data_IF_058542048754
#
_entry.id   IF_058542048754
#
_cell.length_a   1.000
_cell.length_b   1.000
_cell.length_c   1.000
_cell.angle_alpha   90.00
_cell.angle_beta   90.00
_cell.angle_gamma   90.00
#
_symmetry.space_group_name_H-M   'P 1'
#
loop_
_entity.id
_entity.type
_entity.pdbx_description
1 polymer ?
#
# COMPACT_ATOMS: atom_id res chain seq x y z
N UNK A 1 -19.81 6.70 12.49
CA UNK A 1 -18.78 5.89 11.47
C UNK A 1 -18.06 5.91 10.32
N UNK A 2 -16.99 6.89 11.42
CA UNK A 2 -15.77 7.39 10.38
C UNK A 2 -14.47 6.62 10.45
N UNK A 3 -13.98 5.42 11.60
CA UNK A 3 -13.16 4.20 11.46
C UNK A 3 -13.46 3.34 10.16
N UNK A 4 -14.31 2.79 9.96
CA UNK A 4 -14.83 1.99 8.91
C UNK A 4 -14.37 2.43 7.19
N UNK A 5 -15.00 3.33 7.13
CA UNK A 5 -14.36 4.52 5.79
C UNK A 5 -13.07 4.70 5.51
N UNK A 6 -12.31 5.01 6.94
CA UNK A 6 -11.22 4.97 6.44
C UNK A 6 -9.98 3.92 5.83
N UNK A 7 -10.46 3.02 6.58
CA UNK A 7 -9.72 1.72 6.62
C UNK A 7 -9.88 0.99 4.75
N UNK A 8 -11.42 1.17 4.50
CA UNK A 8 -11.52 1.05 2.90
C UNK A 8 -10.82 1.92 1.78
N UNK A 9 -10.48 2.82 2.38
CA UNK A 9 -9.75 4.03 1.46
C UNK A 9 -8.46 3.38 1.81
N UNK A 10 -7.60 3.24 3.02
CA UNK A 10 -6.26 2.47 2.74
C UNK A 10 -6.51 1.16 2.03
N UNK A 11 -7.14 0.65 2.09
CA UNK A 11 -6.95 -0.83 1.53
C UNK A 11 -7.59 -0.85 -0.05
N UNK A 12 -8.36 0.36 -0.19
CA UNK A 12 -8.04 0.48 -1.75
C UNK A 12 -6.73 1.03 -2.47
N UNK A 13 -6.69 2.24 -1.66
CA UNK A 13 -5.03 2.67 -1.91
C UNK A 13 -3.85 1.50 -2.01
N UNK A 14 -3.52 0.25 -1.30
CA UNK A 14 -2.68 -0.64 -1.12
C UNK A 14 -2.88 -0.92 -2.84
N UNK A 15 -4.23 -1.76 -2.76
CA UNK A 15 -4.17 -1.99 -4.52
C UNK A 15 -3.54 -1.63 -5.30
N UNK A 16 -4.26 -0.29 -5.45
CA UNK A 16 -3.88 0.49 -6.67
C UNK A 16 -2.55 0.41 -6.89
N UNK A 17 -1.44 0.93 -5.68
CA UNK A 17 -0.17 0.83 -5.17
C UNK A 17 0.64 -0.28 -6.11
N UNK A 18 -0.15 -1.65 -5.28
CA UNK A 18 0.42 -3.24 -5.80
C UNK A 18 0.27 -3.16 -7.62
N UNK A 19 -0.95 -2.70 -7.87
CA UNK A 19 -0.91 -2.58 -9.52
C UNK A 19 -0.09 -1.94 -9.96
N UNK A 20 0.72 -1.27 -9.95
CA UNK A 20 1.48 0.27 -9.94
C UNK A 20 2.85 -0.76 -10.03
N UNK A 21 3.07 -1.03 -9.04
CA UNK A 21 4.33 -1.78 -8.71
C UNK A 21 4.74 -3.01 -9.81
N UNK A 22 4.10 -4.38 -9.49
CA UNK A 22 3.71 -5.01 -10.31
C UNK A 22 3.77 -4.60 -11.97
N UNK A 23 3.26 -3.56 -12.85
CA UNK A 23 3.07 -2.98 -13.98
C UNK A 23 4.74 -2.04 -14.27
N UNK A 24 5.10 -1.89 -13.13
CA UNK A 24 6.68 -0.77 -13.15
C UNK A 24 7.69 -2.20 -12.90
N UNK A 25 7.43 -3.17 -12.19
CA UNK A 25 8.48 -4.64 -12.42
C UNK A 25 8.12 -4.98 -13.78
N UNK A 26 7.39 -5.22 -14.22
CA UNK A 26 7.25 -5.63 -15.33
C UNK A 26 7.81 -5.03 -16.95
N UNK A 27 7.49 -3.39 -17.01
CA UNK A 27 8.15 -2.73 -18.06
C UNK A 27 9.57 -2.48 -17.25
N UNK A 28 9.96 -1.85 -16.51
CA UNK A 28 11.37 -1.33 -16.07
C UNK A 28 12.09 -2.20 -15.35
N UNK A 29 12.09 -3.56 -14.90
CA UNK A 29 12.58 -4.24 -13.75
C UNK A 29 12.27 -3.94 -12.10
N UNK A 30 12.92 -5.00 -11.58
CA UNK A 30 12.81 -4.41 -10.01
C UNK A 30 13.93 -3.77 -9.63
N UNK A 31 15.11 -3.37 -10.21
CA UNK A 31 16.38 -2.71 -9.98
C UNK A 31 15.79 -1.14 -10.14
N UNK A 32 14.79 -0.47 -10.61
CA UNK A 32 14.48 0.72 -11.66
C UNK A 32 14.39 1.53 -10.20
N UNK A 33 14.39 2.69 -10.14
CA UNK A 33 13.95 3.75 -9.19
C UNK A 33 13.07 3.86 -9.21
N UNK A 34 11.44 3.66 -10.38
CA UNK A 34 10.27 3.81 -10.45
C UNK A 34 9.87 2.31 -9.09
N UNK A 35 10.17 1.47 -9.56
CA UNK A 35 10.04 -0.17 -8.59
C UNK A 35 9.95 0.24 -7.49
N UNK A 36 11.33 0.67 -6.72
CA UNK A 36 11.94 0.66 -5.55
C UNK A 36 11.15 1.72 -4.81
N UNK A 37 10.79 2.98 -5.55
CA UNK A 37 9.83 3.52 -4.88
C UNK A 37 8.36 3.20 -4.28
N UNK A 38 7.84 2.68 -5.35
CA UNK A 38 6.63 1.92 -5.75
C UNK A 38 6.50 0.65 -4.37
N UNK A 39 7.82 0.26 -4.31
CA UNK A 39 7.66 -0.64 -3.20
C UNK A 39 8.03 -0.31 -1.80
N UNK A 40 8.81 0.73 -1.53
CA UNK A 40 8.61 1.21 -0.40
C UNK A 40 7.12 2.35 0.42
N UNK A 41 6.74 2.71 -0.96
CA UNK A 41 5.25 3.10 -0.67
C UNK A 41 3.94 2.22 -0.15
N UNK A 42 4.13 1.03 -0.81
CA UNK A 42 3.76 -0.25 -0.67
C UNK A 42 3.80 -0.49 0.58
N UNK A 43 4.97 -0.45 1.17
CA UNK A 43 5.31 -1.14 2.53
C UNK A 43 4.71 -0.07 3.55
N UNK A 44 4.67 1.38 3.77
CA UNK A 44 4.07 2.15 4.46
C UNK A 44 2.74 2.43 4.29
N UNK A 45 2.07 2.23 3.00
CA UNK A 45 1.21 1.64 3.29
C UNK A 45 0.40 0.67 4.22
N UNK A 46 1.10 -0.57 4.08
CA UNK A 46 0.80 -2.11 4.47
C UNK A 46 1.05 -1.36 6.26
N UNK A 47 1.73 -0.88 6.48
CA UNK A 47 2.06 -0.77 7.66
C UNK A 47 1.26 0.37 8.51
N UNK A 48 0.83 1.43 7.85
CA UNK A 48 -0.59 2.93 7.87
C UNK A 48 -1.69 1.51 8.52
N UNK A 49 -1.95 1.06 7.86
CA UNK A 49 -3.38 -0.27 7.39
C UNK A 49 -3.29 -1.02 9.00
N UNK A 50 -2.05 -1.90 9.32
CA UNK A 50 -1.77 -2.23 10.13
C UNK A 50 -1.92 -1.35 11.52
N UNK A 51 -1.57 -0.52 11.75
CA UNK A 51 -1.48 0.14 12.88
C UNK A 51 -2.90 0.70 13.30
N UNK A 52 -3.72 0.94 11.96
CA UNK A 52 -5.47 1.19 12.23
C UNK A 52 -5.69 0.02 12.78
N UNK A 53 -5.08 -1.11 11.98
CA UNK A 53 -6.09 -2.23 12.58
C UNK A 53 -5.58 -2.80 14.51
N UNK A 54 -4.41 -2.56 14.58
CA UNK A 54 -4.41 -2.64 16.04
C UNK A 54 -4.99 -1.89 17.17
N UNK A 55 -5.20 -0.68 16.36
CA UNK A 55 -5.57 0.49 17.46
C UNK A 55 -7.19 -0.34 17.94
N UNK A 56 -7.82 -1.68 17.16
CA UNK A 56 -8.96 -2.10 16.86
C UNK A 56 -9.24 -3.06 17.65
N UNK A 57 -8.02 -4.03 18.05
CA UNK A 57 -8.38 -5.11 18.95
C UNK A 57 -8.41 -4.28 20.86
N UNK A 58 -9.27 -5.45 21.23
CA UNK A 58 -9.00 -4.98 22.92
C UNK A 58 -8.61 -5.47 23.18
#
# INVERSE_FOLDING_TARGET
MKGVQEVHNCKLEIEQVREQLIQAAEKYGMDAENTIELSRKLDVLINKFNDKKEIQLP
#
